data_IF_156579921324
#
_entry.id   IF_156579921324
#
_cell.length_a   1.000
_cell.length_b   1.000
_cell.length_c   1.000
_cell.angle_alpha   90.00
_cell.angle_beta   90.00
_cell.angle_gamma   90.00
#
_symmetry.space_group_name_H-M   'P 1'
#
loop_
_entity.id
_entity.type
_entity.pdbx_description
1 polymer ?
#
# COMPACT_ATOMS: atom_id res chain seq x y z
N UNK A 1 52.43 -3.19 20.20
CA UNK A 1 51.14 -2.19 20.23
C UNK A 1 50.63 -2.90 18.88
N UNK A 2 49.34 -3.58 18.44
CA UNK A 2 48.53 -4.05 17.07
C UNK A 2 47.63 -3.33 17.43
N UNK A 3 47.73 -2.10 16.47
CA UNK A 3 46.41 -1.47 16.39
C UNK A 3 45.63 -2.53 15.44
N UNK A 4 44.32 -2.63 15.92
CA UNK A 4 43.29 -3.55 15.43
C UNK A 4 42.32 -2.42 14.71
N UNK A 5 42.47 -2.26 13.51
CA UNK A 5 41.41 -1.49 12.87
C UNK A 5 40.16 -2.47 12.31
N UNK A 6 39.62 -1.76 12.91
CA UNK A 6 38.16 -2.29 12.66
C UNK A 6 37.30 -1.31 11.82
N UNK A 7 37.00 -1.98 10.26
CA UNK A 7 36.25 -1.55 9.22
C UNK A 7 35.23 -1.47 9.94
N UNK A 8 34.03 -0.17 9.35
CA UNK A 8 32.55 -0.49 9.97
C UNK A 8 32.06 -1.43 9.18
N UNK A 9 30.88 -2.07 9.10
CA UNK A 9 30.27 -2.28 8.08
C UNK A 9 29.54 -1.57 7.88
N UNK A 10 29.69 -1.70 6.51
CA UNK A 10 28.88 -0.88 5.55
C UNK A 10 27.44 -1.66 5.61
N UNK A 11 26.60 -1.41 6.48
CA UNK A 11 24.90 -1.95 5.71
C UNK A 11 24.44 -1.77 4.38
N UNK A 12 24.17 -2.72 3.44
CA UNK A 12 24.00 -2.33 2.25
C UNK A 12 22.75 -1.85 2.33
N UNK A 13 22.67 -0.14 1.59
CA UNK A 13 21.54 0.45 1.62
C UNK A 13 21.15 -0.46 0.29
N UNK A 14 20.07 -1.04 0.29
CA UNK A 14 19.44 -1.31 -1.07
C UNK A 14 18.76 -0.27 -1.48
N UNK A 15 19.17 0.44 -2.51
CA UNK A 15 19.04 1.09 -3.43
C UNK A 15 17.25 1.81 -3.72
N UNK A 16 16.74 2.91 -3.03
CA UNK A 16 15.32 2.77 -2.88
C UNK A 16 14.84 3.20 -4.25
N UNK A 17 15.85 3.94 -4.69
CA UNK A 17 15.70 4.49 -6.38
C UNK A 17 15.19 3.21 -7.23
N UNK A 18 16.17 1.81 -6.83
CA UNK A 18 15.95 0.77 -7.96
C UNK A 18 14.60 0.11 -7.53
N UNK A 19 13.80 0.50 -6.54
CA UNK A 19 12.67 -0.09 -5.50
C UNK A 19 11.20 0.80 -6.44
N UNK A 20 11.63 1.68 -7.02
CA UNK A 20 10.36 2.95 -7.61
C UNK A 20 10.57 2.70 -9.28
N UNK A 21 11.90 2.39 -9.87
CA UNK A 21 12.53 2.30 -11.26
C UNK A 21 11.44 0.67 -11.66
N UNK A 22 10.27 0.94 -13.33
CA UNK A 22 9.62 0.22 -13.71
C UNK A 22 8.82 -0.28 -13.11
N UNK A 23 8.03 0.83 -12.20
CA UNK A 23 6.58 0.18 -11.23
C UNK A 23 5.69 1.31 -11.70
N UNK A 24 4.46 1.38 -11.36
CA UNK A 24 3.32 2.18 -12.17
C UNK A 24 2.29 1.96 -10.95
N UNK A 25 1.75 2.85 -10.81
CA UNK A 25 0.84 3.50 -9.44
C UNK A 25 -0.34 3.75 -10.05
N UNK A 26 -1.52 3.95 -9.10
CA UNK A 26 -2.64 4.43 -9.49
C UNK A 26 -3.18 5.51 -8.18
N UNK A 27 -3.74 7.12 -8.33
CA UNK A 27 -3.87 7.63 -7.46
C UNK A 27 -5.12 7.08 -6.79
N UNK A 28 -5.20 6.95 -5.49
CA UNK A 28 -6.27 6.75 -4.53
C UNK A 28 -6.94 7.89 -3.65
N UNK A 29 -6.42 8.27 -2.71
CA UNK A 29 -6.29 9.70 -2.26
C UNK A 29 -5.22 10.54 -1.81
N UNK A 30 -5.65 12.14 -2.31
CA UNK A 30 -4.72 12.82 -1.34
C UNK A 30 -5.07 14.22 -0.94
N UNK A 31 -3.78 15.02 -0.02
CA UNK A 31 -4.34 15.99 1.34
C UNK A 31 -3.78 15.90 2.54
N UNK A 32 -4.27 16.36 3.39
CA UNK A 32 -4.27 16.63 4.95
C UNK A 32 -3.66 15.45 5.58
N UNK A 33 -3.38 14.90 5.94
CA UNK A 33 -3.16 13.31 7.26
C UNK A 33 -4.74 13.17 8.13
N UNK A 34 -5.37 12.31 7.66
CA UNK A 34 -6.63 12.06 8.63
C UNK A 34 -7.99 12.94 8.04
N UNK A 35 -7.16 13.74 6.61
CA UNK A 35 -8.52 14.61 5.61
C UNK A 35 -8.59 14.32 4.78
N UNK A 36 -7.56 13.04 4.07
CA UNK A 36 -7.79 12.83 2.50
C UNK A 36 -8.88 13.08 1.70
N UNK A 37 -8.74 13.45 0.21
CA UNK A 37 -9.87 13.68 -0.55
C UNK A 37 -9.41 12.04 -1.29
N UNK A 38 -10.57 11.31 -1.53
CA UNK A 38 -10.50 10.20 -2.47
C UNK A 38 -10.28 10.82 -4.30
N UNK A 39 -9.53 10.05 -4.72
CA UNK A 39 -9.35 10.39 -6.42
C UNK A 39 -10.67 10.10 -6.57
N UNK A 40 -11.15 11.38 -7.50
CA UNK A 40 -12.48 11.11 -8.61
C UNK A 40 -12.71 9.92 -9.53
N UNK A 41 -14.08 9.06 -8.90
CA UNK A 41 -14.26 8.10 -9.70
C UNK A 41 -14.35 8.20 -11.09
N UNK A 42 -13.80 7.59 -11.70
CA UNK A 42 -13.48 7.73 -13.36
C UNK A 42 -12.44 8.52 -13.80
N UNK A 43 -11.67 9.19 -13.07
CA UNK A 43 -10.31 9.91 -13.10
C UNK A 43 -9.30 8.83 -13.21
N UNK A 44 -8.79 8.85 -14.25
CA UNK A 44 -7.52 7.46 -14.06
C UNK A 44 -6.26 8.51 -13.90
N UNK A 45 -6.09 8.96 -12.65
CA UNK A 45 -5.01 9.50 -12.13
C UNK A 45 -3.68 8.71 -12.10
N UNK A 46 -2.49 8.22 -12.66
CA UNK A 46 -1.74 7.43 -13.10
C UNK A 46 -0.56 8.19 -13.24
N UNK A 47 0.80 7.51 -12.20
CA UNK A 47 2.01 7.46 -12.12
C UNK A 47 3.11 6.38 -12.16
N UNK A 48 3.78 6.34 -13.25
CA UNK A 48 4.95 5.38 -13.52
C UNK A 48 6.43 5.30 -13.48
N UNK A 49 7.08 5.25 -12.82
CA UNK A 49 8.70 5.11 -12.74
C UNK A 49 9.50 4.50 -14.02
N UNK A 50 9.83 5.14 -14.89
CA UNK A 50 10.57 4.22 -15.80
C UNK A 50 11.97 4.13 -15.74
N UNK A 51 12.19 3.31 -16.03
CA UNK A 51 14.06 3.00 -16.15
C UNK A 51 14.86 4.06 -16.73
N UNK A 52 15.87 4.56 -16.07
CA UNK A 52 16.20 5.50 -16.27
C UNK A 52 15.89 6.90 -15.67
N UNK A 53 15.23 7.17 -14.70
CA UNK A 53 15.03 7.99 -14.33
C UNK A 53 13.71 9.17 -14.58
N UNK A 54 13.33 8.74 -15.34
CA UNK A 54 11.52 9.13 -16.25
C UNK A 54 10.75 9.16 -15.49
N UNK A 55 9.81 9.66 -15.71
CA UNK A 55 8.31 9.57 -15.14
C UNK A 55 7.67 10.34 -16.28
N UNK A 56 6.66 9.09 -16.33
CA UNK A 56 5.27 9.29 -17.29
C UNK A 56 3.74 9.10 -16.37
N UNK A 57 2.57 9.60 -17.02
CA UNK A 57 1.49 9.34 -16.43
C UNK A 57 0.57 10.61 -17.00
N UNK A 58 -0.88 9.88 -16.37
CA UNK A 58 -2.09 10.59 -16.53
C UNK A 58 -2.45 11.45 -15.34
N UNK A 59 -2.72 12.59 -15.35
CA UNK A 59 -2.95 13.63 -14.21
C UNK A 59 -4.63 13.27 -14.43
N UNK A 60 -5.79 12.68 -14.75
CA UNK A 60 -7.18 12.48 -14.76
C UNK A 60 -7.62 13.08 -16.18
N UNK A 61 -6.68 14.14 -16.86
CA UNK A 61 -7.05 14.65 -18.22
C UNK A 61 -6.31 14.56 -18.94
N UNK A 62 -5.12 15.06 -18.03
CA UNK A 62 -3.88 15.31 -19.76
C UNK A 62 -2.63 14.27 -18.92
N UNK A 63 -2.59 13.70 -20.35
CA UNK A 63 -0.98 13.01 -20.27
C UNK A 63 -0.10 13.77 -19.41
N UNK A 64 1.18 13.58 -18.76
CA UNK A 64 2.32 13.76 -18.78
C UNK A 64 3.51 13.21 -18.94
N UNK A 65 4.88 14.40 -18.86
CA UNK A 65 5.78 13.04 -18.58
C UNK A 65 6.91 14.20 -18.17
N UNK A 66 8.17 13.63 -17.39
CA UNK A 66 9.23 14.19 -16.57
C UNK A 66 10.24 13.47 -16.41
N UNK A 67 11.08 13.94 -14.98
CA UNK A 67 11.77 13.33 -14.59
C UNK A 67 11.89 12.99 -13.46
N UNK A 68 12.85 11.71 -12.32
CA UNK A 68 12.37 12.30 -10.98
C UNK A 68 13.73 11.68 -10.70
N UNK A 69 14.21 11.95 -9.75
CA UNK A 69 15.01 11.63 -8.36
C UNK A 69 14.79 11.01 -7.39
N UNK A 70 15.56 10.37 -6.75
CA UNK A 70 15.27 9.67 -5.30
C UNK A 70 16.89 9.70 -4.90
N UNK A 71 17.05 10.33 -3.52
CA UNK A 71 18.12 10.17 -2.46
C UNK A 71 17.68 9.74 -1.29
N UNK A 72 18.00 8.47 -0.78
CA UNK A 72 17.23 8.00 0.34
C UNK A 72 15.85 7.61 0.14
N UNK A 73 14.93 8.18 0.87
CA UNK A 73 13.71 8.90 1.11
C UNK A 73 13.05 9.85 0.20
N UNK A 74 13.91 10.57 0.08
CA UNK A 74 13.86 12.19 -1.07
C UNK A 74 13.27 11.99 -2.29
N UNK A 75 12.19 11.91 -2.74
CA UNK A 75 12.09 11.76 -4.11
C UNK A 75 11.42 13.31 -4.42
N UNK A 76 11.93 13.61 -5.86
CA UNK A 76 12.02 14.99 -6.34
C UNK A 76 10.88 14.68 -7.93
N UNK A 77 10.83 15.34 -8.51
CA UNK A 77 10.38 15.94 -9.71
C UNK A 77 10.77 16.68 -10.62
N UNK A 78 10.86 16.64 -11.29
CA UNK A 78 11.78 17.68 -13.02
C UNK A 78 11.15 17.69 -13.87
N UNK A 79 11.06 19.02 -14.37
CA UNK A 79 10.69 19.27 -15.89
C UNK A 79 9.06 18.81 -16.09
N UNK A 80 8.61 18.41 -15.18
CA UNK A 80 7.02 17.66 -15.51
C UNK A 80 6.51 18.71 -16.53
N UNK A 81 6.13 18.28 -17.55
CA UNK A 81 4.87 18.70 -18.99
C UNK A 81 3.94 17.84 -19.02
N UNK A 82 3.01 18.96 -19.43
CA UNK A 82 1.60 17.75 -19.27
C UNK A 82 1.03 18.18 -20.87
N UNK A 83 -0.09 17.70 -21.75
CA UNK A 83 -0.86 17.97 -22.42
C UNK A 83 -1.89 19.59 -22.10
N UNK A 84 -2.38 20.13 -23.01
CA UNK A 84 -3.16 21.19 -22.94
C UNK A 84 -4.43 20.67 -23.07
N UNK A 85 -5.48 19.34 -23.02
CA UNK A 85 -6.37 19.30 -23.14
C UNK A 85 -7.70 19.93 -22.33
N UNK A 86 -8.74 20.43 -23.12
CA UNK A 86 -9.51 21.08 -21.74
C UNK A 86 -10.90 20.37 -21.31
N UNK A 87 -10.70 19.45 -20.28
CA UNK A 87 -11.96 18.53 -20.01
C UNK A 87 -12.98 19.25 -19.34
N UNK A 88 -14.24 18.68 -19.73
CA UNK A 88 -15.37 19.14 -19.26
C UNK A 88 -15.93 19.03 -18.27
N UNK A 89 -15.23 18.28 -17.19
CA UNK A 89 -15.12 18.11 -16.18
C UNK A 89 -14.42 19.13 -14.72
N UNK A 90 -15.31 20.42 -14.46
CA UNK A 90 -14.52 20.83 -13.42
C UNK A 90 -13.46 20.38 -11.92
N UNK A 91 -14.30 19.18 -11.61
CA UNK A 91 -13.53 18.71 -10.36
C UNK A 91 -12.42 17.90 -10.93
N UNK A 92 -12.87 16.93 -12.25
CA UNK A 92 -11.39 16.70 -12.70
C UNK A 92 -10.22 17.41 -12.67
N UNK A 93 -10.38 18.64 -13.49
CA UNK A 93 -9.73 19.83 -13.84
C UNK A 93 -8.80 20.01 -12.54
N UNK A 94 -9.92 20.15 -11.70
CA UNK A 94 -9.28 20.96 -9.85
C UNK A 94 -8.29 19.11 -9.27
N UNK A 95 -8.60 18.11 -9.79
CA UNK A 95 -8.10 17.12 -9.15
C UNK A 95 -6.73 17.28 -9.77
N UNK A 96 -6.44 17.02 -11.22
CA UNK A 96 -5.54 16.96 -12.02
C UNK A 96 -4.40 18.44 -11.66
N UNK A 97 -4.89 19.41 -11.21
CA UNK A 97 -4.30 20.38 -11.06
C UNK A 97 -3.25 20.49 -9.35
N UNK A 98 -4.44 20.07 -8.64
CA UNK A 98 -3.74 19.62 -7.35
C UNK A 98 -2.44 18.58 -7.22
N UNK A 99 -2.84 17.59 -8.47
CA UNK A 99 -1.85 16.63 -8.75
C UNK A 99 -0.63 16.53 -8.88
N UNK A 100 -0.69 18.25 -9.89
CA UNK A 100 0.65 18.39 -11.11
C UNK A 100 1.38 19.66 -9.53
N UNK A 101 0.99 20.11 -9.25
CA UNK A 101 1.47 21.03 -7.90
C UNK A 101 2.12 20.35 -6.58
N UNK A 102 1.18 18.95 -6.20
CA UNK A 102 1.74 18.41 -5.31
C UNK A 102 2.75 17.30 -6.00
N UNK A 103 3.15 16.70 -7.24
CA UNK A 103 4.31 16.46 -7.67
C UNK A 103 5.26 16.98 -8.03
N UNK A 104 5.32 18.68 -8.04
CA UNK A 104 6.22 20.16 -7.82
C UNK A 104 6.73 20.05 -7.00
N UNK A 105 6.29 19.81 -5.51
CA UNK A 105 6.54 19.78 -4.23
C UNK A 105 6.50 18.43 -3.85
N UNK A 106 7.06 18.06 -4.60
CA UNK A 106 7.29 16.33 -3.72
C UNK A 106 8.12 16.77 -3.17
N UNK A 107 8.16 15.86 -1.44
CA UNK A 107 9.69 15.86 -0.63
C UNK A 107 10.15 14.46 -0.21
N UNK A 108 9.10 13.64 0.11
CA UNK A 108 9.34 12.17 0.22
C UNK A 108 9.02 11.63 0.13
N UNK A 109 8.91 9.83 -0.34
CA UNK A 109 8.08 8.96 -0.09
C UNK A 109 8.46 7.63 0.44
N UNK A 110 7.27 6.87 0.56
CA UNK A 110 7.14 5.75 1.34
C UNK A 110 6.98 4.50 0.79
N UNK A 111 7.19 3.66 0.72
CA UNK A 111 7.08 2.38 0.03
C UNK A 111 6.81 1.28 1.12
N UNK A 112 5.49 0.58 0.87
CA UNK A 112 5.00 -0.19 1.93
C UNK A 112 4.20 -1.67 0.75
N UNK A 113 4.59 -2.47 0.81
CA UNK A 113 4.00 -3.69 -0.31
C UNK A 113 3.53 -2.96 -1.61
N UNK A 114 2.62 -2.73 -1.68
CA UNK A 114 1.92 -2.61 -2.94
C UNK A 114 1.58 -1.24 -3.00
N UNK A 115 1.87 -0.47 -1.96
CA UNK A 115 1.23 1.30 -1.35
C UNK A 115 2.21 2.19 -1.46
N UNK A 116 2.19 3.19 -2.11
CA UNK A 116 3.23 4.01 -2.37
C UNK A 116 2.81 6.02 -1.87
N UNK A 117 3.06 6.41 -0.59
CA UNK A 117 2.81 7.25 0.24
C UNK A 117 4.02 8.58 -0.38
N UNK A 118 3.48 9.94 -1.38
CA UNK A 118 4.29 10.68 -1.38
C UNK A 118 4.17 11.57 -0.22
N UNK A 119 4.72 12.58 0.24
CA UNK A 119 4.70 13.94 0.87
C UNK A 119 5.52 15.23 -0.04
N UNK A 120 4.09 15.83 0.20
CA UNK A 120 4.43 17.29 -0.51
C UNK A 120 4.10 18.21 0.28
N UNK A 121 4.47 19.55 -0.32
CA UNK A 121 4.34 20.52 0.81
C UNK A 121 4.37 20.59 3.07
N UNK A 122 3.57 20.86 3.07
CA UNK A 122 3.78 21.13 4.80
C UNK A 122 3.15 19.64 5.29
N UNK A 123 2.98 18.45 4.43
CA UNK A 123 3.14 17.26 5.24
C UNK A 123 1.97 16.65 4.57
N UNK A 124 1.20 17.46 3.50
CA UNK A 124 0.01 17.00 2.80
C UNK A 124 0.82 15.65 1.68
N UNK A 125 -0.23 14.39 1.57
CA UNK A 125 0.38 13.37 0.31
C UNK A 125 -0.51 12.53 -0.56
N UNK A 126 0.03 11.97 -1.57
CA UNK A 126 -0.32 11.40 -2.59
C UNK A 126 -0.25 9.71 -1.79
N UNK A 127 -1.35 9.52 -1.76
CA UNK A 127 -1.48 7.99 -1.42
C UNK A 127 -1.71 7.53 -2.74
N UNK A 128 -1.15 6.02 -3.42
CA UNK A 128 -1.28 5.27 -4.74
C UNK A 128 -0.73 4.06 -4.15
N UNK A 129 -1.99 3.28 -5.10
CA UNK A 129 -1.78 1.65 -5.18
C UNK A 129 -0.90 1.34 -6.83
N UNK A 130 -0.17 0.13 -6.44
CA UNK A 130 0.50 -0.47 -7.53
C UNK A 130 -0.41 -0.71 -8.82
N UNK A 131 0.18 -0.94 -9.93
CA UNK A 131 -1.26 -1.12 -11.11
C UNK A 131 0.25 -2.18 -11.93
N UNK A 132 0.87 -2.47 -11.82
CA UNK A 132 2.12 -3.28 -12.23
C UNK A 132 2.53 -4.20 -11.40
N UNK A 133 2.12 -3.88 -10.05
CA UNK A 133 2.46 -5.52 -9.23
C UNK A 133 1.93 -6.13 -10.07
N UNK A 134 2.03 -7.98 -9.89
CA UNK A 134 2.14 -9.14 -10.05
C UNK A 134 1.23 -9.35 -9.17
N UNK A 135 0.63 -8.21 -9.27
CA UNK A 135 -1.27 -8.88 -8.52
C UNK A 135 -2.01 -9.86 -9.15
N UNK A 136 -1.54 -9.55 -10.59
CA UNK A 136 -1.80 -10.61 -11.63
C UNK A 136 -0.66 -10.98 -11.42
N UNK A 137 -0.27 -12.03 -10.57
CA UNK A 137 1.35 -13.06 -10.91
C UNK A 137 1.33 -13.43 -11.93
N UNK A 138 2.58 -13.25 -13.01
CA UNK A 138 2.93 -14.20 -13.79
C UNK A 138 2.97 -15.25 -13.65
N UNK A 139 2.35 -16.06 -13.74
CA UNK A 139 2.30 -17.94 -13.47
C UNK A 139 3.77 -17.67 -13.96
N UNK A 140 4.76 -17.61 -12.45
CA UNK A 140 6.08 -18.54 -12.75
C UNK A 140 6.83 -17.53 -11.81
N UNK A 141 6.48 -16.36 -11.50
CA UNK A 141 7.63 -15.70 -10.42
C UNK A 141 7.57 -15.74 -9.12
N UNK A 142 8.43 -16.29 -8.27
CA UNK A 142 8.80 -16.39 -7.03
C UNK A 142 8.56 -14.86 -6.51
N UNK A 143 6.87 -14.75 -5.76
CA UNK A 143 6.94 -13.44 -5.12
C UNK A 143 8.18 -13.58 -3.76
N UNK A 144 8.74 -12.49 -3.89
CA UNK A 144 9.51 -12.03 -2.88
C UNK A 144 8.93 -12.56 -1.33
N UNK A 145 10.10 -12.57 0.07
CA UNK A 145 9.20 -12.78 0.88
C UNK A 145 9.63 -11.39 1.50
N UNK A 146 8.38 -10.81 1.66
CA UNK A 146 8.28 -9.59 2.80
C UNK A 146 7.72 -10.17 4.30
N UNK A 147 7.88 -9.30 5.14
CA UNK A 147 7.62 -9.48 6.95
C UNK A 147 7.71 -8.02 7.20
N UNK A 148 6.45 -7.51 7.92
CA UNK A 148 6.84 -6.28 8.86
C UNK A 148 5.73 -6.34 9.90
N UNK A 149 5.54 -6.44 10.67
CA UNK A 149 4.87 -6.55 11.93
C UNK A 149 5.06 -5.37 12.68
N UNK A 150 5.46 -4.45 12.47
CA UNK A 150 5.67 -3.56 13.66
C UNK A 150 4.56 -2.46 13.07
N UNK A 151 4.01 -2.25 12.05
CA UNK A 151 2.88 -1.53 11.53
C UNK A 151 1.44 -2.10 11.07
N UNK A 152 0.55 -2.09 11.38
CA UNK A 152 -1.25 -2.42 11.00
C UNK A 152 -0.88 -3.21 9.21
N UNK A 153 -0.56 -2.07 8.46
CA UNK A 153 -0.13 -1.43 6.96
C UNK A 153 0.82 -2.60 6.55
N UNK A 154 2.05 -2.94 7.43
CA UNK A 154 2.59 -3.97 7.21
C UNK A 154 2.68 -5.34 7.75
N UNK A 155 1.86 -5.44 8.54
CA UNK A 155 1.36 -7.06 9.08
C UNK A 155 -0.14 -7.42 8.19
N UNK A 156 -0.67 -6.56 7.51
CA UNK A 156 -1.49 -7.37 6.21
C UNK A 156 -0.74 -7.08 4.89
N UNK A 157 -0.31 -6.42 4.76
CA UNK A 157 0.94 -7.02 3.25
C UNK A 157 1.57 -7.82 3.54
N UNK A 158 1.97 -8.26 4.72
CA UNK A 158 2.99 -9.72 5.64
C UNK A 158 1.90 -10.58 5.01
N UNK A 159 0.93 -10.85 5.21
CA UNK A 159 -0.20 -11.79 5.55
C UNK A 159 -0.86 -12.07 4.07
N UNK A 160 -0.90 -10.75 3.53
CA UNK A 160 -1.35 -11.38 1.86
C UNK A 160 -0.15 -11.50 0.93
N UNK A 161 0.77 -11.12 1.32
CA UNK A 161 2.47 -12.25 1.13
C UNK A 161 2.58 -13.32 1.24
N UNK A 162 2.11 -13.50 2.17
CA UNK A 162 2.11 -15.12 2.46
C UNK A 162 1.25 -15.97 1.92
N UNK A 163 -0.02 -15.33 1.85
CA UNK A 163 -1.01 -15.82 0.93
C UNK A 163 -0.85 -16.22 -0.14
N UNK A 164 -0.11 -14.94 -1.31
CA UNK A 164 0.49 -14.92 -2.93
C UNK A 164 1.61 -16.20 -2.83
N UNK A 165 2.54 -16.42 -1.56
CA UNK A 165 3.29 -17.49 -1.61
C UNK A 165 2.87 -19.18 -1.53
N UNK A 166 1.13 -19.06 -0.77
CA UNK A 166 0.88 -20.20 -0.18
C UNK A 166 1.36 -20.82 0.38
N UNK A 167 2.19 -19.82 1.69
CA UNK A 167 2.85 -19.59 2.72
C UNK A 167 1.78 -19.97 3.72
N UNK A 168 0.58 -20.62 3.85
CA UNK A 168 -0.50 -20.54 4.68
C UNK A 168 -0.46 -20.55 6.03
N UNK A 169 0.85 -21.26 6.23
CA UNK A 169 1.11 -21.72 7.96
C UNK A 169 1.77 -20.33 8.26
N UNK A 170 2.75 -19.45 7.74
CA UNK A 170 3.21 -17.61 8.28
C UNK A 170 1.97 -17.21 7.97
N UNK A 171 0.81 -17.09 6.86
CA UNK A 171 -0.24 -16.67 6.82
C UNK A 171 -0.92 -16.65 8.59
N UNK A 172 -1.76 -17.98 8.61
CA UNK A 172 -2.06 -18.30 9.61
C UNK A 172 -1.80 -17.61 10.71
N UNK A 173 -0.30 -17.87 10.97
CA UNK A 173 0.35 -16.92 12.16
C UNK A 173 0.29 -15.86 12.64
N UNK A 174 -0.24 -14.95 11.90
CA UNK A 174 -0.58 -13.37 11.71
C UNK A 174 -1.43 -13.37 12.68
N UNK A 175 -2.37 -14.00 12.61
CA UNK A 175 -3.83 -14.04 13.78
C UNK A 175 -3.41 -14.40 15.10
N UNK A 176 -4.23 -13.44 15.84
CA UNK A 176 -3.97 -13.45 17.31
C UNK A 176 -5.14 -14.46 17.49
N UNK A 177 -5.78 -15.12 16.96
CA UNK A 177 -7.00 -16.05 17.70
C UNK A 177 -7.79 -16.37 16.26
N UNK A 178 -7.17 -17.14 15.45
CA UNK A 178 -7.79 -17.93 14.22
C UNK A 178 -9.11 -18.14 14.32
N UNK A 179 -10.17 -17.96 13.75
CA UNK A 179 -11.34 -17.77 13.90
C UNK A 179 -11.71 -19.54 13.32
N UNK A 180 -10.89 -20.25 12.48
CA UNK A 180 -10.89 -21.65 12.14
C UNK A 180 -10.27 -22.42 12.04
N UNK A 181 -10.21 -23.79 12.16
CA UNK A 181 -8.58 -24.54 12.37
C UNK A 181 -8.07 -24.23 11.04
N UNK A 182 -6.41 -24.82 11.12
CA UNK A 182 -5.90 -24.16 9.94
C UNK A 182 -6.03 -24.93 8.72
N UNK A 183 -6.55 -26.20 8.85
CA UNK A 183 -6.96 -26.75 7.48
C UNK A 183 -8.02 -26.33 6.77
N UNK A 184 -9.18 -25.71 7.13
CA UNK A 184 -10.23 -25.01 6.63
C UNK A 184 -9.41 -23.62 6.43
N UNK A 185 -8.79 -22.90 7.26
CA UNK A 185 -7.81 -21.66 6.68
C UNK A 185 -7.16 -22.15 5.68
N UNK A 186 -6.59 -22.84 4.98
CA UNK A 186 -5.68 -22.75 4.40
C UNK A 186 -6.68 -23.39 2.70
N UNK A 187 -7.61 -24.34 2.62
CA UNK A 187 -8.88 -24.75 1.79
C UNK A 187 -9.32 -23.70 1.05
N UNK A 188 -9.63 -22.43 2.80
CA UNK A 188 -10.23 -21.18 1.57
C UNK A 188 -9.48 -20.38 0.56
N UNK A 189 -8.28 -20.88 0.56
CA UNK A 189 -7.64 -20.53 -0.75
C UNK A 189 -7.44 -21.10 -1.84
N UNK A 190 -8.04 -22.34 -1.60
CA UNK A 190 -7.96 -23.43 -2.68
C UNK A 190 -7.80 -23.03 -4.04
N UNK A 191 -8.48 -22.24 -4.56
CA UNK A 191 -9.29 -21.54 -5.79
C UNK A 191 -8.22 -20.21 -6.41
N UNK A 192 -7.99 -19.98 -4.98
CA UNK A 192 -6.87 -18.00 -5.33
C UNK A 192 -5.63 -18.11 -5.48
N UNK A 193 -5.34 -17.43 -6.88
CA UNK A 193 -3.98 -17.86 -7.64
C UNK A 193 -3.27 -16.18 -6.96
N UNK A 194 -3.86 -15.14 -6.76
CA UNK A 194 -3.15 -14.17 -5.70
C UNK A 194 -4.11 -13.67 -5.35
N UNK A 195 -4.14 -12.19 -4.46
CA UNK A 195 -4.88 -11.59 -3.79
C UNK A 195 -3.98 -10.23 -3.68
N UNK A 196 -4.56 -9.52 -3.67
CA UNK A 196 -3.94 -7.47 -3.78
C UNK A 196 -4.76 -7.24 -3.03
N UNK A 197 -4.29 -6.30 -1.80
CA UNK A 197 -4.65 -5.68 -0.88
C UNK A 197 -5.05 -4.10 -0.87
N UNK A 198 -5.43 -3.66 -0.89
CA UNK A 198 -5.26 -2.57 -0.85
C UNK A 198 -5.93 -1.33 0.10
N UNK A 199 -5.10 -0.86 0.71
CA UNK A 199 -5.29 0.09 2.28
C UNK A 199 -4.79 1.20 1.76
N UNK A 200 -6.39 1.91 2.60
CA UNK A 200 -6.56 3.78 2.57
C UNK A 200 -5.80 4.08 3.67
N UNK A 201 -5.16 4.62 4.34
CA UNK A 201 -4.67 5.74 5.31
C UNK A 201 -5.93 6.95 5.15
N UNK A 202 -6.09 7.67 6.32
CA UNK A 202 -5.67 7.08 7.71
C UNK A 202 -6.56 5.83 8.34
N UNK A 203 -5.39 4.94 9.29
CA UNK A 203 -6.68 4.24 9.79
C UNK A 203 -6.43 4.70 11.13
N UNK A 204 -8.33 4.39 11.70
CA UNK A 204 -8.08 4.74 13.44
C UNK A 204 -7.80 3.71 14.12
N UNK A 205 -6.98 4.55 15.16
CA UNK A 205 -6.49 3.99 16.56
C UNK A 205 -7.17 3.93 17.71
N UNK A 206 -7.50 2.89 18.36
CA UNK A 206 -8.19 3.10 19.29
C UNK A 206 -7.96 2.12 20.96
N UNK A 207 -7.52 2.75 21.87
CA UNK A 207 -6.74 2.17 22.90
C UNK A 207 -7.93 1.69 23.62
N UNK A 208 -8.28 -0.15 24.16
CA UNK A 208 -8.83 -0.45 25.36
C UNK A 208 -8.59 -1.35 26.21
N UNK A 209 -8.54 -1.26 27.33
CA UNK A 209 -8.09 -2.24 28.20
C UNK A 209 -6.85 -2.70 27.97
N UNK A 210 -5.57 -2.25 27.89
CA UNK A 210 -4.37 -2.50 27.71
C UNK A 210 -4.03 -2.79 26.30
N UNK A 211 -4.80 -3.18 25.70
CA UNK A 211 -4.37 -3.01 24.33
C UNK A 211 -4.79 -1.72 22.96
N UNK A 212 -3.89 -1.77 21.93
CA UNK A 212 -4.16 -0.77 20.83
C UNK A 212 -4.72 -1.32 20.06
N UNK A 213 -5.88 -0.75 19.55
CA UNK A 213 -6.29 -1.38 18.46
C UNK A 213 -6.51 -0.74 17.13
N UNK A 214 -6.22 -1.44 15.64
CA UNK A 214 -6.08 -0.24 14.43
C UNK A 214 -7.33 -0.74 13.28
N UNK A 215 -8.10 0.13 12.96
CA UNK A 215 -8.91 -0.56 11.63
C UNK A 215 -8.89 0.08 10.56
N UNK A 216 -8.72 -0.91 9.53
CA UNK A 216 -8.11 -0.96 8.66
C UNK A 216 -8.64 -1.09 7.20
N UNK A 217 -8.98 0.01 6.91
CA UNK A 217 -10.03 0.04 5.59
C UNK A 217 -9.43 -0.71 4.38
N UNK A 218 -10.19 -2.09 4.07
CA UNK A 218 -9.49 -2.61 3.13
C UNK A 218 -10.10 -2.83 1.65
N UNK A 219 -9.62 -3.17 0.44
CA UNK A 219 -10.11 -3.73 -0.71
C UNK A 219 -8.88 -4.56 -0.85
N UNK A 220 -9.49 -5.64 -1.32
CA UNK A 220 -9.21 -7.08 -1.68
C UNK A 220 -9.45 -7.44 -3.03
N UNK A 221 -8.76 -7.93 -4.18
CA UNK A 221 -9.32 -8.25 -5.69
C UNK A 221 -8.01 -9.69 -5.35
N UNK A 222 -8.87 -10.72 -5.38
CA UNK A 222 -8.45 -11.92 -5.49
C UNK A 222 -8.60 -12.36 -7.20
N UNK A 223 -7.45 -12.83 -7.34
CA UNK A 223 -7.49 -14.03 -9.08
C UNK A 223 -7.89 -15.37 -8.65
N UNK A 224 -8.81 -15.83 -9.41
CA UNK A 224 -8.69 -17.71 -9.30
C UNK A 224 -8.30 -18.16 -10.01
N UNK A 225 -8.60 -19.53 -10.15
CA UNK A 225 -7.90 -20.26 -10.61
C UNK A 225 -8.31 -20.89 -12.30
N UNK A 226 -10.23 -20.23 -12.25
CA UNK A 226 -10.95 -20.20 -13.39
C UNK A 226 -10.74 -18.91 -14.42
N UNK A 227 -10.09 -17.80 -13.99
CA UNK A 227 -9.57 -16.79 -14.55
C UNK A 227 -10.30 -15.71 -14.22
N UNK A 228 -11.13 -15.62 -13.33
CA UNK A 228 -12.14 -14.74 -12.89
C UNK A 228 -11.68 -14.05 -11.88
N UNK A 229 -12.42 -12.92 -11.43
CA UNK A 229 -11.54 -11.98 -10.38
C UNK A 229 -12.89 -11.87 -9.49
N UNK A 230 -12.31 -11.68 -7.95
CA UNK A 230 -13.53 -11.38 -7.19
C UNK A 230 -12.92 -10.33 -6.69
N UNK A 231 -13.61 -9.13 -5.80
CA UNK A 231 -13.44 -7.91 -5.05
C UNK A 231 -14.09 -8.00 -3.75
N UNK A 232 -13.24 -7.78 -2.79
CA UNK A 232 -13.93 -7.46 -1.40
C UNK A 232 -13.62 -6.32 -1.02
N UNK A 233 -14.63 -5.86 0.19
CA UNK A 233 -14.67 -4.52 0.62
C UNK A 233 -14.70 -4.41 2.06
N UNK A 234 -14.00 -4.47 2.88
CA UNK A 234 -14.07 -4.38 4.31
C UNK A 234 -12.84 -4.15 5.37
N UNK A 235 -13.40 -4.10 6.74
CA UNK A 235 -12.29 -3.61 7.58
C UNK A 235 -11.80 -5.18 8.20
N UNK A 236 -10.31 -4.68 8.13
CA UNK A 236 -9.18 -5.53 8.88
C UNK A 236 -9.47 -4.85 10.67
N UNK A 237 -9.34 -5.42 11.49
CA UNK A 237 -8.73 -5.18 13.15
C UNK A 237 -7.23 -5.65 13.34
N UNK A 238 -6.40 -4.78 13.44
CA UNK A 238 -5.25 -5.06 13.95
C UNK A 238 -5.07 -4.74 15.37
N UNK A 239 -4.29 -5.58 16.35
CA UNK A 239 -4.27 -5.89 17.38
C UNK A 239 -3.10 -5.68 17.78
N UNK A 240 -2.76 -4.81 18.98
CA UNK A 240 -1.11 -5.05 19.58
C UNK A 240 -1.71 -4.30 20.98
N UNK A 241 -0.65 -5.52 22.43
CA UNK A 241 -0.12 -5.02 23.67
C UNK A 241 -0.10 -3.12 23.36
N UNK A 242 -0.59 -2.21 24.49
CA UNK A 242 -0.38 -0.81 24.87
C UNK A 242 0.46 -1.26 26.12
N UNK A 243 1.56 -1.94 26.20
CA UNK A 243 2.37 -1.93 27.18
C UNK A 243 4.03 -1.67 26.57
N UNK A 244 4.83 -1.44 26.87
CA UNK A 244 6.00 -0.94 26.96
C UNK A 244 7.40 -1.92 27.77
N UNK A 245 8.26 -2.18 26.94
CA UNK A 245 9.38 -2.92 27.68
C UNK A 245 9.86 -1.97 28.93
N UNK A 246 9.82 -2.39 30.02
CA UNK A 246 10.21 -3.99 29.82
C UNK A 246 9.16 -4.87 30.36
N UNK A 247 7.93 -4.63 30.24
CA UNK A 247 6.40 -4.82 31.25
C UNK A 247 6.12 -6.42 29.91
N UNK A 248 6.39 -6.23 28.78
CA UNK A 248 6.39 -7.07 27.46
C UNK A 248 8.13 -7.54 26.89
N UNK A 249 7.39 -8.70 26.30
CA UNK A 249 8.83 -9.19 25.70
C UNK A 249 8.91 -8.24 24.34
N UNK A 250 9.77 -7.92 23.15
CA UNK A 250 9.66 -7.64 22.08
C UNK A 250 9.12 -8.65 20.88
N UNK A 251 8.79 -10.28 21.17
CA UNK A 251 7.68 -10.82 20.89
C UNK A 251 6.97 -10.83 20.68
N UNK A 252 6.11 -10.32 21.50
CA UNK A 252 4.83 -9.66 22.29
C UNK A 252 4.54 -8.06 22.08
N UNK A 253 5.67 -7.02 21.41
CA UNK A 253 5.31 -6.12 21.11
C UNK A 253 5.11 -5.91 19.54
N UNK A 254 4.17 -6.68 19.56
CA UNK A 254 3.62 -6.79 17.53
C UNK A 254 2.60 -6.57 17.55
N UNK A 255 2.21 -6.27 16.21
CA UNK A 255 0.76 -6.64 15.64
C UNK A 255 0.44 -7.77 15.16
N UNK A 256 -0.97 -7.81 16.00
CA UNK A 256 -1.40 -9.49 15.42
C UNK A 256 -2.96 -8.68 14.38
N UNK A 257 -3.54 -10.22 13.24
CA UNK A 257 -4.70 -9.72 12.84
C UNK A 257 -6.19 -10.22 14.31
N UNK A 258 -6.05 -9.00 14.39
CA UNK A 258 -8.02 -9.34 15.69
C UNK A 258 -9.15 -10.05 15.07
N UNK A 259 -9.20 -9.04 13.88
CA UNK A 259 -10.83 -9.22 13.14
C UNK A 259 -10.68 -9.36 11.68
N UNK A 260 -11.75 -9.30 10.95
CA UNK A 260 -11.61 -9.13 9.97
C UNK A 260 -13.33 -9.27 9.23
N UNK A 261 -13.36 -8.41 8.58
CA UNK A 261 -15.00 -7.99 7.93
C UNK A 261 -15.53 -7.87 6.90
N UNK A 262 -15.12 -8.88 5.50
CA UNK A 262 -15.13 -8.54 4.35
C UNK A 262 -16.59 -8.88 3.54
N UNK A 263 -16.72 -8.30 2.67
CA UNK A 263 -17.99 -8.65 1.36
C UNK A 263 -17.59 -8.19 0.13
N UNK A 264 -17.99 -9.29 -0.12
CA UNK A 264 -17.77 -9.45 -2.21
C UNK A 264 -19.00 -8.15 -2.83
N UNK A 265 -17.93 -7.37 -3.40
CA UNK A 265 -18.52 -6.53 -3.95
C UNK A 265 -18.30 -6.69 -5.49
N UNK A 266 -19.40 -6.12 -6.43
CA UNK A 266 -18.85 -5.61 -7.86
C UNK A 266 -17.33 -5.38 -8.24
N UNK A 267 -16.74 -5.84 -9.42
CA UNK A 267 -15.74 -5.93 -9.83
C UNK A 267 -15.36 -4.18 -9.91
N UNK A 268 -16.57 -3.31 -10.88
CA UNK A 268 -16.47 -2.54 -11.23
C UNK A 268 -17.07 -1.19 -10.54
N UNK A 269 -17.16 -1.37 -8.93
CA UNK A 269 -17.39 -1.00 -8.23
C UNK A 269 -15.91 0.32 -7.76
N UNK A 270 -15.69 1.40 -7.57
CA UNK A 270 -14.86 2.49 -7.50
C UNK A 270 -14.32 2.10 -6.58
N UNK A 271 -13.33 1.60 -6.18
CA UNK A 271 -12.04 1.23 -4.73
C UNK A 271 -12.10 2.71 -3.90
N UNK A 272 -11.81 3.80 -4.52
CA UNK A 272 -12.39 5.01 -3.11
C UNK A 272 -13.34 4.99 -2.35
N UNK A 273 -14.45 4.94 -3.16
CA UNK A 273 -15.61 4.79 -2.20
C UNK A 273 -15.95 3.92 -1.51
N UNK A 274 -15.23 2.34 -2.44
CA UNK A 274 -14.84 1.13 -1.17
C UNK A 274 -14.55 1.34 0.10
N UNK A 275 -13.52 1.73 -0.11
CA UNK A 275 -12.34 2.02 1.47
C UNK A 275 -13.18 3.20 2.31
N UNK A 276 -13.29 4.05 1.55
CA UNK A 276 -14.34 5.34 2.69
C UNK A 276 -14.96 4.92 3.52
N UNK A 277 -15.83 3.40 2.88
CA UNK A 277 -17.28 2.70 3.89
C UNK A 277 -16.78 1.88 4.45
N UNK A 278 -15.49 1.26 4.06
CA UNK A 278 -14.81 -0.23 4.14
C UNK A 278 -15.18 -0.19 6.17
N UNK A 279 -15.03 0.75 6.83
CA UNK A 279 -14.41 0.89 8.80
C UNK A 279 -15.72 1.74 8.84
N UNK A 280 -16.97 2.10 7.89
CA UNK A 280 -17.96 2.95 8.50
C UNK A 280 -19.26 2.26 9.84
N UNK A 281 -18.98 1.25 9.94
CA UNK A 281 -19.61 0.17 11.32
C UNK A 281 -19.61 0.60 12.43
#
# INVERSE_FOLDING_TARGET
VVLAMTAPLALAQTDQADALAGTQWQLVSYGAPGAETPALPGSSVTLAFESGGEVTGHGGCNGYSGGYAVEDVTLTFSQVVSTLMACADAEVNRQEQVYFEALQSAQRFELVGDQLTIWYDDGQRLNFVRTDAPGGGQVGQPVEPFEDVDSPVGLLASYYNAINRQDYQRAYGYWETPAEPFDQFASGFADTVSARVIIEPPMRYEGAAGSLYASIPTVLIAQRTDGTQATFSGCFVARRPNLRPPDISAEQDVWRLYSADLVEVPNDSAIPLLLSQACAQ
#
